data_IF_562676087621
#
_entry.id   IF_562676087621
#
_cell.length_a   1.000
_cell.length_b   1.000
_cell.length_c   1.000
_cell.angle_alpha   90.00
_cell.angle_beta   90.00
_cell.angle_gamma   90.00
#
_symmetry.space_group_name_H-M   'P 1'
#
loop_
_entity.id
_entity.type
_entity.pdbx_description
1 polymer ?
#
# COMPACT_ATOMS: atom_id res chain seq x y z
N UNK A 1 16.13 1.86 11.10
CA UNK A 1 15.29 2.62 10.71
C UNK A 1 14.70 3.15 11.86
N UNK A 2 14.41 4.06 12.23
CA UNK A 2 13.29 4.63 13.36
C UNK A 2 12.40 5.54 12.79
N UNK A 3 11.47 5.17 12.64
CA UNK A 3 10.52 6.03 12.36
C UNK A 3 9.28 6.62 13.44
N UNK A 4 8.83 7.78 13.44
CA UNK A 4 7.59 7.85 14.11
C UNK A 4 6.84 7.59 14.03
N UNK A 5 5.50 7.18 13.05
CA UNK A 5 4.56 6.24 13.16
C UNK A 5 5.35 4.72 12.15
N UNK A 6 5.46 4.47 13.04
CA UNK A 6 5.84 2.81 13.03
C UNK A 6 5.07 2.18 11.40
N UNK A 7 3.74 2.27 11.70
CA UNK A 7 2.89 1.26 10.99
C UNK A 7 2.69 1.91 9.41
N UNK A 8 3.64 2.78 9.50
CA UNK A 8 3.55 3.09 7.97
C UNK A 8 4.62 1.99 6.91
N UNK A 9 5.31 1.52 7.88
CA UNK A 9 6.44 0.43 7.20
C UNK A 9 5.62 -0.96 7.48
N UNK A 10 5.16 -1.36 6.27
CA UNK A 10 4.23 -2.00 5.95
C UNK A 10 4.89 -3.58 4.73
N UNK A 11 4.85 -4.68 5.39
CA UNK A 11 5.51 -5.74 4.70
C UNK A 11 3.86 -7.14 4.32
N UNK A 12 2.96 -5.98 3.58
CA UNK A 12 1.62 -7.23 3.52
C UNK A 12 1.45 -5.97 1.66
N UNK A 13 0.60 -6.28 1.27
CA UNK A 13 -0.05 -5.72 0.20
C UNK A 13 -1.27 -5.44 0.69
N UNK A 14 -1.86 -4.27 -0.51
CA UNK A 14 -2.87 -3.21 0.20
C UNK A 14 -3.99 -3.93 -0.80
N UNK A 15 -5.25 -5.09 -0.90
CA UNK A 15 -6.45 -5.51 -1.47
C UNK A 15 -7.24 -5.66 -0.89
N UNK A 16 -8.31 -4.58 -1.74
CA UNK A 16 -9.73 -4.57 -1.44
C UNK A 16 -9.92 -3.98 -0.22
N UNK A 17 -9.14 -3.16 0.46
CA UNK A 17 -9.53 -2.70 1.71
C UNK A 17 -8.41 -3.24 2.79
N UNK A 18 -7.98 -4.39 2.65
CA UNK A 18 -7.24 -4.87 3.68
C UNK A 18 -5.67 -5.61 3.68
N UNK A 19 -4.85 -5.59 4.61
CA UNK A 19 -3.55 -5.88 4.74
C UNK A 19 -3.18 -7.34 4.76
N UNK A 20 -2.69 -7.77 3.45
CA UNK A 20 -3.12 -9.34 2.63
C UNK A 20 -1.59 -9.52 2.85
N UNK A 21 -1.29 -10.84 3.38
CA UNK A 21 -0.08 -11.97 2.82
C UNK A 21 -0.49 -12.71 1.54
N UNK A 22 0.36 -13.40 0.65
CA UNK A 22 0.50 -14.34 -0.60
C UNK A 22 -0.24 -15.42 -0.17
N UNK A 23 -1.08 -15.88 -0.93
CA UNK A 23 -1.72 -17.52 -0.98
C UNK A 23 -0.58 -18.71 -0.11
N UNK A 24 0.39 -18.15 -0.80
CA UNK A 24 1.60 -19.35 -0.92
C UNK A 24 2.16 -19.24 0.66
N UNK A 25 1.95 -18.03 0.89
CA UNK A 25 3.08 -17.21 2.07
C UNK A 25 4.54 -16.89 1.63
N UNK A 26 4.57 -16.63 0.25
CA UNK A 26 6.09 -16.60 -0.59
C UNK A 26 6.64 -15.07 -0.18
N UNK A 27 7.74 -14.93 0.09
CA UNK A 27 7.82 -13.25 0.62
C UNK A 27 9.41 -13.43 -0.53
N UNK A 28 9.34 -12.17 -0.73
CA UNK A 28 10.43 -11.22 -1.38
C UNK A 28 11.33 -10.57 -0.26
N UNK A 29 12.60 -10.71 -0.24
CA UNK A 29 13.33 -9.88 0.73
C UNK A 29 13.44 -8.30 0.32
N UNK A 30 13.53 -7.35 1.05
CA UNK A 30 13.81 -6.05 0.57
C UNK A 30 14.98 -5.53 1.42
N UNK A 31 16.33 -5.20 0.89
CA UNK A 31 17.61 -5.04 1.22
C UNK A 31 17.78 -3.51 1.12
N UNK A 32 18.66 -3.08 1.97
CA UNK A 32 19.48 -1.58 1.82
C UNK A 32 20.55 -1.91 0.80
N UNK A 33 20.70 -1.07 -0.17
CA UNK A 33 21.35 -1.36 -1.35
C UNK A 33 23.24 -0.72 -0.54
N UNK A 34 23.03 0.61 0.08
CA UNK A 34 24.47 0.77 0.84
C UNK A 34 24.93 -0.23 1.52
N UNK A 35 23.81 -0.81 2.53
CA UNK A 35 24.97 -1.94 3.21
C UNK A 35 24.63 -3.49 3.12
N UNK A 36 23.68 -3.91 2.55
CA UNK A 36 23.44 -5.11 2.17
C UNK A 36 22.27 -5.33 2.77
N UNK A 37 22.23 -4.83 4.50
CA UNK A 37 21.38 -5.18 5.34
C UNK A 37 19.64 -5.49 4.96
N UNK A 38 19.31 -6.86 5.18
CA UNK A 38 17.68 -6.71 4.75
C UNK A 38 16.84 -5.75 5.92
N UNK A 39 15.96 -4.95 5.10
CA UNK A 39 14.84 -4.17 6.26
C UNK A 39 13.64 -5.00 6.14
N UNK A 40 13.24 -5.89 6.02
CA UNK A 40 11.85 -6.37 5.93
C UNK A 40 11.38 -7.53 4.45
N UNK A 41 10.30 -7.74 4.45
CA UNK A 41 10.08 -8.29 3.35
C UNK A 41 8.72 -7.94 3.15
N UNK A 42 8.47 -8.16 1.93
CA UNK A 42 7.09 -8.25 0.92
C UNK A 42 6.63 -9.43 0.20
N UNK A 43 5.47 -9.65 0.02
CA UNK A 43 4.50 -10.99 -0.14
C UNK A 43 4.99 -11.04 -1.57
N UNK A 44 4.84 -12.35 -2.31
CA UNK A 44 5.72 -12.71 -3.74
C UNK A 44 4.06 -12.88 -4.06
N UNK A 45 2.96 -12.06 -4.34
CA UNK A 45 1.89 -12.42 -4.71
C UNK A 45 2.15 -12.96 -6.51
N UNK A 46 0.94 -13.95 -6.91
CA UNK A 46 1.23 -14.67 -7.78
C UNK A 46 -0.50 -13.98 -8.61
N UNK A 47 -0.90 -14.94 -9.71
CA UNK A 47 -2.21 -14.66 -10.93
C UNK A 47 -3.43 -14.79 -9.69
N UNK A 48 -3.21 -15.07 -8.89
CA UNK A 48 -4.36 -15.31 -8.31
C UNK A 48 -4.96 -14.19 -7.37
N UNK A 49 -3.85 -13.44 -6.48
CA UNK A 49 -4.12 -12.53 -5.75
C UNK A 49 -4.35 -11.26 -6.82
N UNK A 50 -3.52 -11.16 -7.88
CA UNK A 50 -3.78 -10.25 -8.38
C UNK A 50 -5.38 -9.87 -9.31
N UNK A 51 -5.75 -11.16 -9.76
CA UNK A 51 -7.29 -11.31 -9.96
C UNK A 51 -8.60 -11.19 -9.38
N UNK A 52 -8.11 -11.38 -7.71
CA UNK A 52 -8.69 -10.70 -6.65
C UNK A 52 -8.72 -9.42 -6.50
N UNK A 53 -7.76 -9.01 -6.99
CA UNK A 53 -7.14 -7.10 -6.77
C UNK A 53 -8.10 -6.68 -8.27
N UNK A 54 -8.03 -7.17 -9.38
CA UNK A 54 -8.48 -6.86 -10.74
C UNK A 54 -10.20 -6.42 -9.91
N UNK A 55 -11.02 -7.79 -9.55
CA UNK A 55 -11.88 -8.33 -9.28
C UNK A 55 -12.74 -6.87 -7.93
N UNK A 56 -12.02 -6.78 -7.03
CA UNK A 56 -12.44 -5.55 -6.25
C UNK A 56 -12.10 -4.33 -7.32
N UNK A 57 -11.06 -4.13 -7.71
CA UNK A 57 -10.99 -2.86 -8.44
C UNK A 57 -12.07 -2.67 -8.88
N UNK A 58 -12.82 -3.51 -9.60
CA UNK A 58 -13.97 -3.53 -10.63
C UNK A 58 -15.59 -3.78 -9.77
N UNK A 59 -15.53 -4.12 -8.99
CA UNK A 59 -16.51 -3.71 -7.63
C UNK A 59 -16.58 -2.21 -7.34
N UNK A 60 -15.51 -1.82 -6.74
CA UNK A 60 -15.17 -0.55 -5.99
C UNK A 60 -15.63 0.45 -7.46
N UNK A 61 -15.40 0.19 -8.66
CA UNK A 61 -15.49 1.20 -9.72
C UNK A 61 -16.77 2.33 -9.91
N UNK A 62 -18.12 1.43 -9.66
CA UNK A 62 -19.22 2.13 -9.69
C UNK A 62 -19.71 3.16 -8.49
N UNK A 63 -19.21 2.64 -7.66
CA UNK A 63 -19.69 3.46 -6.46
C UNK A 63 -18.46 4.68 -6.69
N UNK A 64 -17.44 4.78 -7.05
CA UNK A 64 -16.29 6.11 -7.06
C UNK A 64 -16.37 6.71 -8.37
N UNK A 65 -16.92 6.50 -9.54
CA UNK A 65 -17.00 6.85 -10.69
C UNK A 65 -18.20 7.75 -10.28
N UNK A 66 -19.52 7.30 -9.89
CA UNK A 66 -20.54 7.99 -8.84
C UNK A 66 -20.17 9.08 -8.68
N UNK A 67 -18.69 9.50 -7.80
CA UNK A 67 -18.72 10.67 -7.20
C UNK A 67 -18.69 11.59 -7.73
N UNK A 68 -18.88 13.21 -7.15
CA UNK A 68 -18.65 14.40 -8.00
C UNK A 68 -16.75 14.51 -7.74
N UNK A 69 -16.36 15.31 -9.00
CA UNK A 69 -15.08 15.59 -8.99
C UNK A 69 -14.71 16.22 -7.57
N UNK A 70 -15.93 16.76 -6.69
CA UNK A 70 -14.93 17.80 -5.73
C UNK A 70 -15.07 16.51 -4.35
N UNK A 71 -16.36 15.52 -4.49
CA UNK A 71 -15.85 14.77 -3.53
C UNK A 71 -14.48 13.83 -3.56
N UNK A 72 -13.81 13.48 -4.44
CA UNK A 72 -12.65 12.86 -5.04
C UNK A 72 -11.53 14.07 -4.60
N UNK A 73 -11.82 14.75 -4.84
CA UNK A 73 -10.99 15.82 -4.67
C UNK A 73 -10.53 16.15 -3.16
N UNK A 74 -11.22 16.14 -2.38
CA UNK A 74 -11.78 16.20 -1.17
C UNK A 74 -10.74 14.83 0.13
N UNK A 75 -10.88 13.55 -0.80
CA UNK A 75 -10.37 12.61 -0.92
C UNK A 75 -8.75 12.70 -1.23
N UNK A 76 -8.38 13.03 -2.46
CA UNK A 76 -7.05 13.12 -2.88
C UNK A 76 -6.75 14.14 -1.95
N UNK A 77 -6.77 15.41 -2.36
CA UNK A 77 -6.54 16.22 -0.51
C UNK A 77 -5.59 16.16 0.40
N UNK A 78 -6.70 15.24 1.32
CA UNK A 78 -6.65 14.52 2.86
C UNK A 78 -5.42 13.69 2.59
N UNK A 79 -5.10 12.93 1.28
CA UNK A 79 -3.77 11.93 1.43
C UNK A 79 -2.85 12.83 1.06
N UNK A 80 -2.83 13.96 0.02
CA UNK A 80 -1.82 15.22 0.04
C UNK A 80 -1.05 15.48 1.56
N UNK A 81 -2.03 15.88 2.11
CA UNK A 81 -1.99 16.10 3.64
C UNK A 81 -1.05 15.35 4.68
N UNK A 82 -1.90 14.14 4.38
CA UNK A 82 -1.06 13.17 5.14
C UNK A 82 0.19 12.97 4.70
N UNK A 83 0.52 12.87 3.01
CA UNK A 83 2.19 12.55 3.19
C UNK A 83 2.79 13.50 3.34
N UNK A 84 2.55 15.17 3.19
CA UNK A 84 2.98 15.98 4.00
C UNK A 84 3.41 16.22 5.29
N UNK A 85 2.16 15.33 6.06
CA UNK A 85 2.73 15.15 7.46
C UNK A 85 3.53 14.35 8.08
N UNK A 86 3.45 13.12 7.16
CA UNK A 86 4.56 11.75 7.53
C UNK A 86 5.58 12.32 6.80
N UNK A 87 6.30 13.36 5.83
CA UNK A 87 7.29 12.94 4.58
C UNK A 87 8.26 13.15 5.54
N UNK A 88 8.90 13.28 6.41
CA UNK A 88 10.29 12.73 7.32
C UNK A 88 10.52 11.00 7.27
N UNK A 89 9.18 10.22 7.68
CA UNK A 89 9.42 9.35 7.71
C UNK A 89 9.02 8.24 6.33
N UNK A 90 8.60 8.93 5.59
CA UNK A 90 9.01 8.55 3.95
C UNK A 90 10.29 8.88 3.49
N UNK A 91 10.90 9.61 4.23
CA UNK A 91 11.75 9.97 3.58
C UNK A 91 12.90 8.88 3.87
N UNK A 92 13.29 8.57 5.27
CA UNK A 92 14.24 7.89 5.94
C UNK A 92 14.60 6.29 5.93
#
# INVERSE_FOLDING_TARGET
MQLKDEKLFRQKCYINGEWVDALNRGTIPVTNPATGEQLGTVPRMGAEETRQAIEAADKALPAWRGKTAKERAQILRRWYDLMMTNQDDLAA
#
